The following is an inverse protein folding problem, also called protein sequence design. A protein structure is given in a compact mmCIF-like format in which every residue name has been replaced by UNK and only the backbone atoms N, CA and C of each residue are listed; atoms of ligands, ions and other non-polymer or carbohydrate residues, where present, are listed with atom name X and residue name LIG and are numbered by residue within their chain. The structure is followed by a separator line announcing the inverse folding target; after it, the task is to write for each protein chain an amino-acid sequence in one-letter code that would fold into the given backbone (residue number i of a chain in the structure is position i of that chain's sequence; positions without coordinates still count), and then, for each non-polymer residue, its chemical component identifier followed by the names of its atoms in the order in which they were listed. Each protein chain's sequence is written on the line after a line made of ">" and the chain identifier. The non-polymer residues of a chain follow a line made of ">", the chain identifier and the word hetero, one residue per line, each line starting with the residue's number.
data_IF_599318452360
#
_entry.id   IF_599318452360
#
_cell.length_a   1.000
_cell.length_b   1.000
_cell.length_c   1.000
_cell.angle_alpha   90.00
_cell.angle_beta   90.00
_cell.angle_gamma   90.00
#
_symmetry.space_group_name_H-M   'P 1'
#
loop_
_entity.id
_entity.type
_entity.pdbx_description
1 polymer ?
#
# COMPACT_ATOMS: atom_id res chain seq x y z
N UNK A 1 21.32 92.58 -94.44
CA UNK A 1 20.80 91.56 -94.43
C UNK A 1 21.73 90.52 -93.94
N UNK A 2 21.65 89.68 -92.87
CA UNK A 2 20.66 88.80 -92.55
C UNK A 2 21.29 87.23 -93.27
N UNK A 3 21.43 85.91 -92.68
CA UNK A 3 21.22 85.53 -91.09
C UNK A 3 22.28 84.55 -90.91
N UNK A 4 22.33 84.25 -89.60
CA UNK A 4 22.69 82.67 -89.01
C UNK A 4 22.14 81.86 -89.84
N UNK A 5 22.25 80.35 -89.28
CA UNK A 5 23.14 79.64 -88.64
C UNK A 5 23.73 78.55 -88.49
N UNK A 6 24.84 77.70 -87.99
CA UNK A 6 25.01 77.58 -86.76
C UNK A 6 26.14 76.68 -86.84
N UNK A 7 26.56 76.36 -85.19
CA UNK A 7 27.04 74.81 -85.23
C UNK A 7 26.55 74.53 -83.59
N UNK A 8 26.20 73.29 -83.44
CA UNK A 8 25.03 72.82 -82.70
C UNK A 8 26.18 71.40 -81.90
N UNK A 9 26.26 71.27 -80.87
CA UNK A 9 26.92 70.18 -80.32
C UNK A 9 26.48 69.06 -79.77
N UNK A 10 26.49 67.66 -80.25
CA UNK A 10 25.87 66.56 -79.32
C UNK A 10 26.27 66.54 -77.88
N UNK A 11 25.38 65.76 -76.88
CA UNK A 11 25.28 66.30 -75.58
C UNK A 11 26.09 64.51 -75.16
N UNK A 12 27.20 64.54 -74.25
CA UNK A 12 27.38 63.33 -73.91
C UNK A 12 27.01 62.76 -72.42
N UNK A 13 26.53 61.46 -72.38
CA UNK A 13 25.46 61.57 -71.54
C UNK A 13 26.41 60.91 -70.32
N UNK A 14 25.92 62.15 -69.14
CA UNK A 14 26.40 61.95 -67.55
C UNK A 14 25.14 60.90 -66.92
N UNK A 15 25.12 60.04 -66.30
CA UNK A 15 24.40 59.42 -65.27
C UNK A 15 24.51 59.45 -63.95
N UNK A 16 23.69 60.65 -63.01
CA UNK A 16 23.72 60.74 -61.88
C UNK A 16 24.19 59.71 -61.12
N UNK A 17 25.54 59.74 -60.18
CA UNK A 17 25.31 59.08 -58.72
C UNK A 17 25.10 59.52 -57.82
N UNK A 18 24.28 58.62 -57.78
CA UNK A 18 23.11 58.80 -56.06
C UNK A 18 24.37 58.53 -55.16
N UNK A 19 24.52 59.44 -54.14
CA UNK A 19 25.43 59.68 -53.37
C UNK A 19 24.31 58.99 -52.07
N UNK A 20 24.93 58.00 -52.06
CA UNK A 20 23.76 57.21 -50.20
C UNK A 20 24.63 58.22 -49.31
N UNK A 21 23.86 58.29 -48.44
CA UNK A 21 23.86 59.43 -47.09
C UNK A 21 25.20 58.56 -45.93
N UNK A 22 26.40 58.19 -46.26
CA UNK A 22 27.70 57.61 -45.48
C UNK A 22 27.01 57.97 -44.06
N UNK A 23 26.15 58.77 -43.10
CA UNK A 23 26.21 59.38 -41.87
C UNK A 23 25.10 58.27 -41.58
N UNK A 24 24.15 58.21 -41.89
CA UNK A 24 22.92 57.50 -41.99
C UNK A 24 23.57 55.60 -41.94
N UNK A 25 24.11 55.28 -42.93
CA UNK A 25 24.63 53.64 -42.76
C UNK A 25 26.03 53.46 -41.47
N UNK A 26 26.93 55.09 -41.15
CA UNK A 26 27.63 54.80 -39.53
C UNK A 26 26.94 54.73 -38.90
N UNK A 27 25.82 55.67 -38.41
CA UNK A 27 25.17 55.96 -37.58
C UNK A 27 24.18 54.25 -37.55
N UNK A 28 23.59 54.02 -37.86
CA UNK A 28 23.39 52.59 -38.08
C UNK A 28 24.00 50.95 -37.51
N UNK A 29 25.41 51.27 -38.22
CA UNK A 29 26.53 50.58 -38.11
C UNK A 29 26.65 50.68 -36.20
N UNK A 30 26.54 52.22 -35.88
CA UNK A 30 26.89 52.44 -34.87
C UNK A 30 25.60 51.94 -33.36
N UNK A 31 24.55 52.25 -34.11
CA UNK A 31 23.49 51.54 -33.00
C UNK A 31 23.58 49.92 -33.10
N UNK A 32 23.99 49.68 -34.24
CA UNK A 32 23.99 48.14 -34.46
C UNK A 32 24.71 47.33 -33.45
N UNK A 33 26.13 47.87 -33.85
CA UNK A 33 27.19 47.33 -32.47
C UNK A 33 27.38 47.62 -31.34
N UNK A 34 26.65 48.76 -30.90
CA UNK A 34 26.36 49.22 -29.30
C UNK A 34 25.38 48.07 -29.12
N UNK A 35 24.14 47.82 -29.82
CA UNK A 35 23.10 46.72 -29.11
C UNK A 35 23.54 45.38 -29.00
N UNK A 36 24.90 45.08 -29.96
CA UNK A 36 24.72 43.94 -29.71
C UNK A 36 26.04 44.06 -28.47
N UNK A 37 26.88 45.07 -28.63
CA UNK A 37 27.73 44.78 -27.20
C UNK A 37 26.56 45.06 -25.75
N UNK A 38 25.77 45.74 -25.77
CA UNK A 38 25.25 45.92 -24.69
C UNK A 38 24.50 44.59 -24.63
N UNK A 39 24.21 43.72 -25.78
CA UNK A 39 23.55 42.12 -25.47
C UNK A 39 24.26 41.26 -24.85
N UNK A 40 25.59 41.02 -25.62
CA UNK A 40 26.66 40.13 -24.99
C UNK A 40 27.21 40.53 -23.82
N UNK A 41 27.48 42.03 -23.41
CA UNK A 41 27.83 42.52 -22.14
C UNK A 41 27.10 41.78 -20.81
N UNK A 42 25.61 42.53 -20.98
CA UNK A 42 24.74 41.61 -19.98
C UNK A 42 24.91 39.98 -20.10
N UNK A 43 24.93 39.45 -21.22
CA UNK A 43 24.98 38.12 -21.11
C UNK A 43 26.39 37.50 -20.30
N UNK A 44 27.33 37.85 -20.87
CA UNK A 44 28.81 37.31 -20.13
C UNK A 44 28.84 37.93 -18.52
N UNK A 45 28.22 39.11 -17.93
CA UNK A 45 28.18 39.49 -16.70
C UNK A 45 27.04 38.49 -16.25
N UNK A 46 25.96 38.22 -16.82
CA UNK A 46 25.23 37.04 -16.21
C UNK A 46 26.10 35.29 -15.84
N UNK A 47 26.69 35.12 -16.62
CA UNK A 47 27.69 33.97 -17.04
C UNK A 47 28.61 34.05 -16.08
N UNK A 48 29.19 35.27 -15.99
CA UNK A 48 30.79 35.55 -14.90
C UNK A 48 30.70 35.75 -13.87
N UNK A 49 29.40 36.25 -13.01
CA UNK A 49 28.93 36.77 -11.57
C UNK A 49 28.23 35.49 -11.26
N UNK A 50 27.49 35.06 -12.56
CA UNK A 50 26.80 33.56 -11.73
C UNK A 50 26.70 32.01 -11.35
N UNK A 51 27.15 31.50 -10.50
CA UNK A 51 27.37 30.57 -10.46
C UNK A 51 26.51 29.63 -10.88
N UNK A 52 26.01 29.75 -12.00
CA UNK A 52 24.46 28.78 -12.61
C UNK A 52 24.12 28.03 -12.53
N UNK A 53 25.29 27.50 -13.74
CA UNK A 53 26.19 26.35 -13.67
C UNK A 53 26.08 25.27 -12.75
N UNK A 54 26.71 25.47 -11.52
CA UNK A 54 26.62 24.76 -10.72
C UNK A 54 25.68 24.75 -9.33
N UNK A 55 24.84 25.95 -9.14
CA UNK A 55 23.72 25.88 -8.25
C UNK A 55 22.83 24.97 -9.26
N UNK A 56 22.33 25.36 -10.78
CA UNK A 56 21.68 24.03 -11.10
C UNK A 56 21.88 23.10 -11.28
N UNK A 57 23.54 22.55 -11.17
CA UNK A 57 23.92 20.76 -11.05
C UNK A 57 23.53 20.06 -9.70
N UNK A 58 24.20 21.59 -8.43
CA UNK A 58 23.75 20.99 -7.19
C UNK A 58 22.63 20.75 -6.76
N UNK A 59 21.55 21.60 -7.59
CA UNK A 59 20.36 21.91 -7.32
C UNK A 59 19.39 20.40 -7.65
N UNK A 60 20.13 20.17 -9.03
CA UNK A 60 19.77 18.95 -10.12
C UNK A 60 20.24 17.73 -9.12
N UNK A 61 21.15 17.45 -8.52
CA UNK A 61 21.73 16.67 -7.91
C UNK A 61 20.93 16.29 -6.67
N UNK A 62 20.83 17.27 -5.64
CA UNK A 62 20.23 17.37 -4.99
C UNK A 62 18.66 16.69 -4.31
N UNK A 63 17.80 17.23 -5.95
CA UNK A 63 16.43 16.55 -6.00
C UNK A 63 16.79 15.54 -6.68
N UNK A 64 17.66 14.86 -7.50
CA UNK A 64 17.94 13.46 -7.62
C UNK A 64 18.12 12.57 -6.26
N UNK A 65 19.19 13.41 -5.54
CA UNK A 65 19.18 12.48 -4.06
C UNK A 65 17.81 12.41 -3.21
N UNK A 66 17.35 13.10 -3.57
CA UNK A 66 15.63 13.30 -2.74
C UNK A 66 14.87 12.37 -3.30
N UNK A 67 15.02 12.26 -4.49
CA UNK A 67 13.95 10.95 -5.14
C UNK A 67 14.42 9.98 -4.84
N UNK A 68 15.94 9.51 -4.80
CA UNK A 68 16.35 8.38 -4.43
C UNK A 68 15.93 8.16 -2.69
N UNK A 69 16.30 8.69 -2.41
CA UNK A 69 15.65 8.68 -0.85
C UNK A 69 14.10 7.85 -0.59
N UNK A 70 13.45 8.94 -1.30
CA UNK A 70 12.06 9.00 -1.37
C UNK A 70 11.72 7.43 -1.89
N UNK A 71 12.23 6.92 -3.11
CA UNK A 71 12.08 5.58 -3.51
C UNK A 71 12.61 4.79 -2.66
N UNK A 72 14.01 4.84 -2.02
CA UNK A 72 13.97 4.01 -0.94
C UNK A 72 13.20 3.93 0.36
N UNK A 73 12.66 4.95 0.85
CA UNK A 73 11.44 4.68 2.04
C UNK A 73 10.51 4.35 1.40
N UNK A 74 9.94 4.37 0.76
CA UNK A 74 9.06 3.78 -0.35
C UNK A 74 8.87 2.20 -0.51
N UNK A 75 10.25 2.44 -0.75
CA UNK A 75 10.35 0.35 -0.77
C UNK A 75 10.11 -0.19 0.67
N UNK A 76 10.84 0.50 2.15
CA UNK A 76 10.68 -0.09 3.17
C UNK A 76 9.14 0.05 3.45
N UNK A 77 9.06 1.20 3.76
CA UNK A 77 7.22 1.34 3.69
C UNK A 77 6.69 0.34 3.44
N UNK A 78 6.60 -0.36 1.85
CA UNK A 78 5.84 -1.27 0.93
C UNK A 78 6.43 -2.59 1.80
N UNK A 79 7.68 -3.07 1.83
CA UNK A 79 8.07 -4.33 2.85
C UNK A 79 7.62 -4.01 4.24
N UNK A 80 7.59 -3.08 5.12
CA UNK A 80 6.24 -2.78 6.27
C UNK A 80 5.42 -3.19 6.40
N UNK A 81 4.08 -2.45 5.43
CA UNK A 81 3.11 -3.00 5.18
C UNK A 81 2.89 -4.38 4.80
N UNK A 82 3.95 -5.13 3.73
CA UNK A 82 3.77 -6.74 3.76
C UNK A 82 3.50 -7.44 5.05
N UNK A 83 4.71 -7.30 5.55
CA UNK A 83 5.20 -7.86 6.68
C UNK A 83 3.94 -7.14 8.02
N UNK A 84 3.35 -6.39 8.26
CA UNK A 84 1.82 -6.01 9.10
C UNK A 84 0.88 -6.46 8.43
N UNK A 85 0.73 -6.73 6.98
CA UNK A 85 -0.26 -7.68 6.52
C UNK A 85 -0.21 -8.98 7.10
N UNK A 86 0.65 -9.97 6.71
CA UNK A 86 0.95 -11.34 7.21
C UNK A 86 0.99 -11.19 8.78
N UNK A 87 1.43 -10.49 9.57
CA UNK A 87 1.09 -10.03 11.26
C UNK A 87 -0.12 -10.44 11.89
N UNK A 88 -1.34 -9.29 10.93
CA UNK A 88 -2.26 -9.33 11.01
C UNK A 88 -3.34 -10.07 10.58
N UNK A 89 -2.80 -11.07 9.66
CA UNK A 89 -3.48 -12.14 9.14
C UNK A 89 -3.74 -13.65 9.93
N UNK A 90 -1.89 -13.92 10.64
CA UNK A 90 -1.80 -14.53 11.80
C UNK A 90 -2.50 -14.11 12.83
N UNK A 91 -2.79 -13.16 13.12
CA UNK A 91 -3.32 -12.69 14.61
C UNK A 91 -4.57 -12.73 14.40
N UNK A 92 -5.70 -12.29 13.51
CA UNK A 92 -6.80 -12.63 13.22
C UNK A 92 -7.38 -14.12 12.70
N UNK A 93 -5.94 -14.92 12.42
CA UNK A 93 -6.20 -16.54 12.62
C UNK A 93 -5.99 -16.65 14.27
N UNK A 94 -5.28 -16.65 14.85
CA UNK A 94 -5.01 -16.47 16.30
C UNK A 94 -6.59 -16.43 17.38
N UNK A 95 -6.95 -14.79 16.48
CA UNK A 95 -8.25 -14.90 17.31
C UNK A 95 -9.53 -15.82 16.68
N UNK A 96 -9.64 -16.30 15.92
CA UNK A 96 -10.73 -16.87 15.35
C UNK A 96 -10.53 -18.10 15.76
N UNK A 97 -9.28 -18.97 15.93
CA UNK A 97 -9.18 -20.59 16.50
C UNK A 97 -9.54 -20.66 17.85
N UNK A 98 -8.85 -19.17 18.43
CA UNK A 98 -9.17 -18.88 19.80
C UNK A 98 -10.30 -18.80 20.44
N UNK A 99 -11.24 -17.62 20.35
CA UNK A 99 -12.21 -17.67 20.16
C UNK A 99 -13.45 -18.86 19.82
N UNK A 100 -13.33 -19.66 18.84
CA UNK A 100 -14.36 -20.94 18.34
C UNK A 100 -13.79 -21.83 19.23
N UNK A 101 -12.41 -22.04 19.43
CA UNK A 101 -12.17 -23.70 20.92
C UNK A 101 -12.84 -23.24 21.71
N UNK A 102 -12.18 -21.84 22.37
CA UNK A 102 -12.96 -21.47 23.51
C UNK A 102 -14.68 -21.32 23.66
N UNK A 103 -15.37 -20.78 22.60
CA UNK A 103 -16.76 -21.10 22.73
C UNK A 103 -16.85 -22.73 22.74
N UNK A 104 -16.78 -23.14 22.07
CA UNK A 104 -16.73 -25.14 21.84
C UNK A 104 -16.72 -25.22 23.37
N UNK A 105 -15.70 -25.33 24.11
CA UNK A 105 -15.35 -25.68 25.18
C UNK A 105 -16.13 -25.22 26.23
N UNK A 106 -16.49 -24.12 26.35
CA UNK A 106 -17.91 -22.95 27.54
C UNK A 106 -19.30 -24.23 26.54
N UNK A 107 -19.53 -24.53 25.74
CA UNK A 107 -20.98 -24.94 25.40
C UNK A 107 -21.01 -26.23 25.64
N UNK A 108 -19.66 -27.14 25.68
CA UNK A 108 -19.35 -28.90 26.32
C UNK A 108 -19.45 -28.74 27.52
N UNK A 109 -19.11 -27.55 28.39
CA UNK A 109 -19.30 -27.68 29.67
C UNK A 109 -20.64 -26.82 29.85
N UNK A 110 -21.35 -26.02 29.36
CA UNK A 110 -23.17 -26.24 29.34
C UNK A 110 -23.53 -26.80 29.76
N UNK A 111 -23.37 -28.12 28.48
CA UNK A 111 -24.25 -29.05 27.84
C UNK A 111 -24.06 -30.63 29.32
N UNK A 112 -22.45 -30.41 29.79
CA UNK A 112 -21.84 -31.44 30.82
C UNK A 112 -22.72 -31.01 32.20
N UNK A 113 -22.77 -29.31 32.33
CA UNK A 113 -23.79 -29.16 33.61
C UNK A 113 -24.83 -29.44 33.41
N UNK A 114 -25.78 -29.33 32.27
CA UNK A 114 -27.35 -29.74 31.93
C UNK A 114 -27.26 -31.52 32.59
N UNK A 115 -26.48 -31.71 32.01
CA UNK A 115 -26.11 -33.38 32.32
C UNK A 115 -26.45 -33.87 34.15
N UNK A 116 -25.70 -33.04 34.50
CA UNK A 116 -25.48 -33.41 36.16
C UNK A 116 -26.88 -32.68 36.72
N UNK A 117 -27.28 -31.74 36.34
CA UNK A 117 -28.42 -31.49 36.57
C UNK A 117 -29.72 -32.12 36.44
N UNK A 118 -29.82 -32.37 35.22
CA UNK A 118 -31.12 -33.55 35.07
C UNK A 118 -30.60 -35.05 35.93
N UNK A 119 -29.37 -35.50 36.08
CA UNK A 119 -29.67 -36.60 36.74
C UNK A 119 -30.23 -36.29 38.29
N UNK A 120 -29.71 -35.60 38.79
CA UNK A 120 -30.03 -34.90 39.82
C UNK A 120 -31.50 -34.38 40.16
N UNK A 121 -32.20 -34.08 39.31
CA UNK A 121 -34.01 -33.75 39.07
C UNK A 121 -34.57 -35.50 38.29
N UNK A 122 -33.79 -35.83 37.98
CA UNK A 122 -34.52 -37.65 38.12
C UNK A 122 -34.40 -38.10 39.42
N UNK A 123 -33.10 -37.71 40.27
CA UNK A 123 -33.48 -38.41 41.49
C UNK A 123 -34.46 -38.31 42.20
N UNK A 124 -34.55 -36.41 42.31
CA UNK A 124 -35.21 -36.08 43.47
C UNK A 124 -37.30 -36.40 42.52
N UNK A 125 -37.23 -36.16 41.10
CA UNK A 125 -38.26 -36.97 40.68
C UNK A 125 -38.78 -37.96 41.01
N UNK A 126 -37.80 -38.91 41.25
CA UNK A 126 -37.79 -40.83 41.99
C UNK A 126 -38.31 -40.21 43.59
N UNK A 127 -37.13 -39.71 44.00
CA UNK A 127 -37.22 -39.77 45.66
C UNK A 127 -38.99 -38.74 46.13
N UNK A 128 -39.79 -38.03 45.05
CA UNK A 128 -40.71 -37.45 45.51
C UNK A 128 -42.01 -38.62 45.33
N UNK A 129 -41.70 -39.65 44.06
CA UNK A 129 -42.30 -40.41 43.78
C UNK A 129 -42.85 -41.03 44.69
N UNK A 130 -41.65 -41.71 45.17
CA UNK A 130 -41.94 -43.25 46.54
C UNK A 130 -42.62 -42.00 47.95
N UNK A 131 -42.54 -40.73 47.69
CA UNK A 131 -43.24 -39.91 49.19
C UNK A 131 -45.09 -40.20 49.18
N UNK A 132 -45.20 -39.67 47.76
CA UNK A 132 -46.60 -39.23 47.80
C UNK A 132 -47.33 -40.67 47.04
N UNK A 133 -48.52 -40.90 47.51
CA UNK A 133 -49.29 -42.15 46.83
C UNK A 133 -50.11 -41.60 45.91
N UNK A 134 -50.33 -42.60 44.69
CA UNK A 134 -50.80 -42.21 43.13
C UNK A 134 -50.13 -41.16 42.52
N UNK A 135 -48.68 -41.26 42.97
CA UNK A 135 -47.50 -40.72 42.11
C UNK A 135 -47.16 -41.01 40.52
N UNK A 136 -47.20 -42.59 40.68
CA UNK A 136 -46.98 -42.91 39.89
C UNK A 136 -46.90 -42.87 37.84
N UNK A 137 -47.92 -42.14 37.91
CA UNK A 137 -48.08 -41.45 36.49
C UNK A 137 -47.46 -40.48 36.47
N UNK A 138 -47.81 -38.92 36.74
CA UNK A 138 -46.53 -38.04 36.83
C UNK A 138 -45.41 -38.50 37.05
N UNK A 139 -44.73 -39.30 38.04
CA UNK A 139 -43.20 -39.50 38.55
C UNK A 139 -42.82 -40.12 36.81
N UNK A 140 -43.58 -41.17 35.99
CA UNK A 140 -42.99 -41.87 35.17
C UNK A 140 -42.92 -40.94 33.70
N UNK A 141 -44.03 -39.77 33.89
CA UNK A 141 -43.88 -38.88 32.76
C UNK A 141 -42.80 -37.91 32.53
N UNK A 142 -42.78 -37.57 33.75
CA UNK A 142 -41.14 -36.78 34.09
C UNK A 142 -40.11 -37.22 33.91
N UNK A 143 -39.93 -38.27 34.72
CA UNK A 143 -38.73 -38.87 34.35
C UNK A 143 -38.55 -39.31 32.91
N UNK A 144 -39.18 -40.04 32.27
CA UNK A 144 -39.30 -39.71 30.82
C UNK A 144 -39.23 -38.55 30.13
N UNK A 145 -39.56 -37.25 30.21
CA UNK A 145 -38.98 -36.42 29.66
C UNK A 145 -37.47 -35.47 30.01
N UNK A 146 -37.50 -36.39 31.49
CA UNK A 146 -35.98 -36.37 31.96
C UNK A 146 -34.60 -36.53 30.73
N UNK A 147 -34.79 -37.83 30.38
CA UNK A 147 -34.49 -38.90 30.20
C UNK A 147 -33.88 -38.55 28.40
N UNK A 148 -35.51 -37.98 28.06
CA UNK A 148 -34.93 -37.29 26.63
C UNK A 148 -34.50 -36.26 26.35
N UNK A 149 -34.55 -34.89 27.53
CA UNK A 149 -33.81 -34.19 27.31
C UNK A 149 -32.29 -34.70 27.64
N UNK A 150 -31.85 -35.41 28.61
CA UNK A 150 -30.54 -35.99 28.93
C UNK A 150 -29.69 -36.68 27.59
N UNK A 151 -30.83 -37.59 27.00
CA UNK A 151 -30.26 -38.07 26.06
C UNK A 151 -30.18 -37.27 24.77
N UNK A 152 -30.67 -35.96 24.47
CA UNK A 152 -30.62 -34.79 23.17
C UNK A 152 -29.79 -33.67 23.80
N UNK A 153 -29.32 -33.67 25.27
CA UNK A 153 -27.99 -33.34 25.71
C UNK A 153 -26.82 -33.95 25.90
N UNK A 154 -26.15 -35.41 25.82
CA UNK A 154 -25.20 -36.30 25.37
C UNK A 154 -25.45 -36.11 24.04
N UNK A 155 -26.84 -36.14 22.96
CA UNK A 155 -26.48 -35.62 21.99
C UNK A 155 -25.50 -34.65 21.11
N UNK A 156 -25.97 -33.40 21.70
CA UNK A 156 -25.63 -31.86 21.47
C UNK A 156 -24.00 -32.24 22.33
N UNK A 157 -24.14 -32.46 23.24
CA UNK A 157 -22.23 -32.63 23.59
C UNK A 157 -21.50 -33.71 22.49
N UNK A 158 -21.89 -34.77 22.02
CA UNK A 158 -21.07 -35.33 21.05
C UNK A 158 -21.20 -34.64 19.81
N UNK A 159 -22.16 -33.66 19.47
CA UNK A 159 -22.09 -33.30 17.89
C UNK A 159 -20.91 -31.96 18.24
N UNK A 160 -21.21 -31.50 19.41
CA UNK A 160 -20.18 -29.96 19.93
C UNK A 160 -18.44 -30.80 19.68
N UNK A 161 -18.28 -31.91 20.36
CA UNK A 161 -17.20 -32.63 20.43
C UNK A 161 -16.89 -32.78 18.89
N UNK A 162 -17.46 -33.43 18.03
CA UNK A 162 -17.29 -33.70 16.67
C UNK A 162 -17.04 -32.56 15.78
N UNK A 163 -17.46 -30.95 16.04
CA UNK A 163 -17.02 -30.24 15.66
C UNK A 163 -15.47 -29.96 16.02
N UNK A 164 -14.90 -29.96 14.57
CA UNK A 164 -13.63 -29.25 14.19
C UNK A 164 -13.74 -28.06 14.13
N UNK A 165 -13.09 -27.43 15.40
CA UNK A 165 -12.55 -25.94 15.81
C UNK A 165 -11.86 -25.69 14.99
N UNK A 166 -11.23 -25.63 13.65
CA UNK A 166 -10.14 -25.73 12.35
C UNK A 166 -8.80 -25.95 13.50
N UNK A 167 -8.38 -26.78 13.62
CA UNK A 167 -7.29 -27.05 14.57
C UNK A 167 -5.94 -26.34 13.65
N UNK A 168 -5.21 -25.67 14.05
CA UNK A 168 -3.99 -25.29 13.71
C UNK A 168 -2.81 -26.47 13.08
N UNK A 169 -2.19 -26.48 11.82
CA UNK A 169 -1.41 -27.40 11.61
C UNK A 169 -0.24 -27.50 12.25
N UNK A 170 -0.18 -28.11 13.38
CA UNK A 170 1.09 -28.24 13.71
C UNK A 170 2.17 -28.44 12.20
N UNK A 171 2.89 -27.15 12.54
CA UNK A 171 4.04 -27.01 12.08
C UNK A 171 5.25 -27.52 12.81
N UNK A 172 4.87 -28.94 12.77
CA UNK A 172 6.15 -29.94 13.46
C UNK A 172 7.58 -29.37 13.33
N UNK A 173 8.44 -28.89 13.80
CA UNK A 173 9.47 -28.25 13.43
C UNK A 173 10.57 -29.39 12.74
N UNK A 174 10.96 -29.30 11.69
CA UNK A 174 11.63 -30.59 10.79
C UNK A 174 13.39 -30.67 11.57
N UNK A 175 12.92 -31.50 12.13
CA UNK A 175 14.50 -31.79 12.67
C UNK A 175 15.55 -31.64 11.97
N UNK A 176 16.54 -30.98 12.10
CA UNK A 176 18.14 -31.21 11.03
C UNK A 176 18.20 -31.85 10.74
N UNK A 177 18.38 -32.62 9.56
CA UNK A 177 18.81 -33.40 8.50
C UNK A 177 20.03 -34.27 9.24
N UNK A 178 19.61 -35.27 10.11
CA UNK A 178 20.80 -35.99 10.42
C UNK A 178 21.57 -36.73 9.32
N UNK A 179 22.54 -35.91 8.44
CA UNK A 179 23.44 -36.31 7.24
C UNK A 179 24.53 -37.49 8.27
N UNK A 180 24.22 -38.76 8.38
CA UNK A 180 24.72 -39.63 9.18
C UNK A 180 26.42 -39.70 8.97
N UNK A 181 26.95 -39.93 10.24
CA UNK A 181 28.51 -40.96 9.78
C UNK A 181 28.55 -42.26 9.00
N UNK A 182 29.49 -41.70 7.54
CA UNK A 182 30.07 -43.37 7.13
C UNK A 182 31.42 -43.37 7.43
N UNK A 183 31.52 -44.34 8.55
CA UNK A 183 32.70 -44.68 8.25
C UNK A 183 32.75 -45.79 8.17
N UNK A 184 34.24 -46.40 7.57
CA UNK A 184 34.86 -47.50 6.98
C UNK A 184 33.60 -48.74 6.60
N UNK A 185 34.15 -49.18 4.90
CA UNK A 185 34.50 -50.39 5.23
C UNK A 185 35.93 -50.05 3.63
#
# INVERSE_FOLDING_TARGET
>A
MARKPEAAPEEVQEKPKRKLPLGKIAGFGGTFLLSVAVSSGITIWLTSNGDVGELISSQINDTEAQIQALRQEIEIQNATITALQEESEVLRTYLRHSSSTALKNILVNQEENIQGFLAVMRQAIGDLGDMLPQSSEWETLYQYQTDLALKASMERATLLRLLKTGEPPKIEPSLPAQSGDTTAQ
#
